data_IF_550260243185
#
_entry.id   IF_550260243185
#
_cell.length_a   1.000
_cell.length_b   1.000
_cell.length_c   1.000
_cell.angle_alpha   90.00
_cell.angle_beta   90.00
_cell.angle_gamma   90.00
#
_symmetry.space_group_name_H-M   'P 1'
#
loop_
_entity.id
_entity.type
_entity.pdbx_description
1 polymer ?
#
# COMPACT_ATOMS: atom_id res chain seq x y z
N UNK A 1 -20.93 28.64 6.56
CA UNK A 1 -20.75 27.44 6.34
C UNK A 1 -19.99 27.39 5.35
N UNK A 2 -19.08 25.91 5.15
CA UNK A 2 -18.34 25.57 3.97
C UNK A 2 -19.20 25.59 2.76
N UNK A 3 -18.75 26.09 1.78
CA UNK A 3 -19.87 25.67 0.35
C UNK A 3 -19.64 23.84 0.28
N UNK A 4 -20.59 22.81 -0.30
CA UNK A 4 -20.52 21.94 -0.76
C UNK A 4 -19.51 21.54 -1.64
N UNK A 5 -18.84 22.51 -2.24
CA UNK A 5 -18.15 21.96 -3.44
C UNK A 5 -16.71 22.20 -3.17
N UNK A 6 -16.44 23.10 -2.42
CA UNK A 6 -15.03 22.87 -1.62
C UNK A 6 -14.83 21.75 -0.40
N UNK A 7 -15.96 21.39 0.28
CA UNK A 7 -15.78 20.07 0.55
C UNK A 7 -15.17 18.95 -0.21
N UNK A 8 -16.32 18.87 -1.41
CA UNK A 8 -15.43 17.72 -1.94
C UNK A 8 -14.81 18.26 -2.80
N UNK A 9 -14.07 18.99 -2.88
CA UNK A 9 -12.20 19.37 -3.03
C UNK A 9 -11.70 18.98 -2.02
N UNK A 10 -11.66 19.13 -0.90
CA UNK A 10 -11.23 18.88 0.03
C UNK A 10 -10.63 17.12 0.30
N UNK A 11 -12.09 16.77 -0.23
CA UNK A 11 -12.18 15.43 0.47
C UNK A 11 -11.44 14.76 -0.86
N UNK A 12 -11.29 14.93 -2.10
CA UNK A 12 -10.64 14.66 -3.77
C UNK A 12 -9.16 14.66 -2.74
N UNK A 13 -8.87 15.86 -2.27
CA UNK A 13 -7.42 16.11 -2.08
C UNK A 13 -6.85 15.12 -0.87
N UNK A 14 -7.89 14.79 -0.10
CA UNK A 14 -7.12 13.79 0.86
C UNK A 14 -7.34 12.55 -0.13
N UNK A 15 -8.36 12.32 -0.29
CA UNK A 15 -8.07 10.75 -1.52
C UNK A 15 -6.64 10.54 -2.26
N UNK A 16 -6.03 11.59 -3.13
CA UNK A 16 -4.69 11.72 -3.51
C UNK A 16 -3.72 11.87 -2.75
N UNK A 17 -3.66 12.38 -1.74
CA UNK A 17 -2.49 12.38 -0.83
C UNK A 17 -2.40 10.74 0.13
N UNK A 18 -3.90 10.12 -0.05
CA UNK A 18 -3.90 8.42 0.86
C UNK A 18 -3.27 7.58 0.15
N UNK A 19 -3.86 7.79 -1.51
CA UNK A 19 -3.09 7.41 -2.35
C UNK A 19 -1.42 7.51 -2.46
N UNK A 20 -1.25 7.93 -2.50
CA UNK A 20 0.65 8.65 -2.22
C UNK A 20 0.95 7.96 -0.82
N UNK A 21 0.48 7.96 -0.05
CA UNK A 21 1.16 7.58 1.26
C UNK A 21 0.98 5.50 0.98
N UNK A 22 -0.09 5.30 0.62
CA UNK A 22 -0.13 3.78 0.04
C UNK A 22 0.91 3.60 -0.67
N UNK A 23 1.43 4.44 -1.55
CA UNK A 23 2.36 3.93 -2.42
C UNK A 23 3.44 3.41 -1.43
N UNK A 24 3.93 4.66 -0.99
CA UNK A 24 4.89 5.02 0.02
C UNK A 24 5.50 3.69 0.53
N UNK A 25 4.37 3.14 1.24
CA UNK A 25 3.78 2.32 2.94
C UNK A 25 4.28 1.29 1.86
N UNK A 26 4.19 0.77 0.61
CA UNK A 26 3.82 -0.51 -0.16
C UNK A 26 5.38 -0.71 -0.95
N UNK A 27 5.92 0.50 -1.16
CA UNK A 27 7.52 0.55 -1.40
C UNK A 27 8.40 0.24 -0.39
N UNK A 28 8.23 0.42 0.82
CA UNK A 28 8.97 0.35 2.28
C UNK A 28 8.69 -1.01 2.12
N UNK A 29 7.88 -1.69 2.44
CA UNK A 29 7.03 -2.88 2.59
C UNK A 29 8.03 -3.95 1.58
N UNK A 30 8.28 -3.92 0.42
CA UNK A 30 9.07 -4.55 -0.52
C UNK A 30 10.30 -4.40 -0.24
N UNK A 31 10.96 -3.20 -0.05
CA UNK A 31 12.03 -2.90 0.40
C UNK A 31 12.94 -3.63 1.57
N UNK A 32 12.21 -3.68 2.98
CA UNK A 32 12.03 -4.23 3.74
C UNK A 32 11.68 -5.55 3.87
N UNK A 33 10.59 -5.54 4.68
CA UNK A 33 9.63 -7.45 4.76
C UNK A 33 9.94 -8.32 3.64
N UNK A 34 10.05 -7.82 2.79
CA UNK A 34 10.07 -8.83 1.43
C UNK A 34 11.56 -8.87 0.88
N UNK A 35 12.13 -7.77 0.97
CA UNK A 35 14.00 -7.93 0.73
C UNK A 35 14.39 -8.81 1.53
N UNK A 36 13.83 -8.61 2.87
CA UNK A 36 14.66 -9.53 3.41
C UNK A 36 14.23 -11.01 3.98
N UNK A 37 12.68 -11.19 3.69
CA UNK A 37 13.02 -12.65 3.62
C UNK A 37 13.35 -13.19 2.02
N UNK A 38 13.85 -13.01 1.24
CA UNK A 38 13.90 -13.05 0.03
C UNK A 38 15.67 -13.08 0.20
N UNK A 39 16.07 -12.53 0.94
CA UNK A 39 17.74 -12.47 1.29
C UNK A 39 18.10 -13.38 2.58
N UNK A 40 17.24 -13.84 3.84
CA UNK A 40 17.82 -14.33 4.32
C UNK A 40 16.56 -15.51 5.40
N UNK A 41 15.54 -15.39 4.58
CA UNK A 41 14.33 -16.38 4.37
C UNK A 41 14.69 -18.00 4.35
N UNK A 42 13.48 -18.53 5.24
CA UNK A 42 13.36 -20.29 4.15
C UNK A 42 12.80 -19.94 3.58
N UNK A 43 12.73 -21.07 2.61
CA UNK A 43 11.46 -21.41 1.78
C UNK A 43 10.11 -21.32 1.96
N UNK A 44 9.79 -21.50 3.13
CA UNK A 44 8.34 -21.30 3.72
C UNK A 44 8.01 -19.76 4.48
N UNK A 45 9.35 -18.82 4.92
CA UNK A 45 8.97 -17.40 5.11
C UNK A 45 8.74 -16.61 3.36
N UNK A 46 9.70 -17.21 2.88
CA UNK A 46 9.94 -16.32 1.44
C UNK A 46 8.78 -16.69 0.91
N UNK A 47 7.65 -17.91 1.02
CA UNK A 47 6.45 -17.75 0.38
C UNK A 47 5.40 -16.96 0.76
N UNK A 48 5.47 -16.90 2.22
CA UNK A 48 4.64 -16.63 2.87
C UNK A 48 4.70 -14.98 2.81
N UNK A 49 5.65 -14.34 2.76
CA UNK A 49 5.93 -13.06 2.36
C UNK A 49 5.19 -12.41 1.08
N UNK A 50 5.79 -13.47 -0.14
CA UNK A 50 5.22 -13.39 -1.34
C UNK A 50 3.67 -13.20 -1.63
N UNK A 51 2.95 -14.34 -0.72
CA UNK A 51 1.58 -14.42 -0.64
C UNK A 51 1.01 -13.41 0.09
N UNK A 52 1.60 -12.61 1.02
CA UNK A 52 1.29 -11.00 1.73
C UNK A 52 0.78 -10.58 0.51
N UNK A 53 1.95 -10.13 -0.23
CA UNK A 53 2.17 -9.37 -0.91
C UNK A 53 1.26 -9.22 -1.82
N UNK A 54 0.49 -10.80 -2.49
CA UNK A 54 -0.10 -10.62 -3.36
C UNK A 54 -1.25 -9.88 -2.76
N UNK A 55 -1.59 -10.66 -1.57
CA UNK A 55 -3.06 -10.10 -1.39
C UNK A 55 -3.18 -8.66 -1.04
N UNK A 56 -2.13 -8.27 -0.73
CA UNK A 56 -1.93 -6.84 -0.37
C UNK A 56 -2.30 -5.99 -2.03
N UNK A 57 -1.58 -6.08 -2.84
CA UNK A 57 -2.21 -6.16 -4.42
C UNK A 57 -3.04 -6.13 -4.91
N UNK A 58 -3.85 -7.30 -4.55
CA UNK A 58 -5.09 -7.40 -5.61
C UNK A 58 -6.27 -6.98 -4.33
N UNK A 59 -6.15 -6.52 -3.24
CA UNK A 59 -6.79 -5.25 -2.10
C UNK A 59 -6.70 -3.81 -2.86
N UNK A 60 -5.48 -3.86 -3.18
CA UNK A 60 -5.23 -2.19 -4.29
C UNK A 60 -5.58 -2.10 -5.50
N UNK A 61 -6.31 -3.28 -6.13
CA UNK A 61 -6.15 -3.06 -7.85
C UNK A 61 -8.08 -3.26 -7.51
N UNK A 62 -8.32 -3.28 -6.69
CA UNK A 62 -9.96 -4.05 -6.92
C UNK A 62 -10.82 -3.02 -6.26
N UNK A 63 -10.18 -1.50 -6.23
CA UNK A 63 -11.07 -0.02 -6.38
C UNK A 63 -11.04 0.53 -7.55
#
# INVERSE_FOLDING_TARGET
EAYCVDILLQISAVQGALEQVEKLLLGRHIESCVADALRSGSKGERQQKIDELLDVFARFRGK
#
